data_IF_809750644246
#
_entry.id   IF_809750644246
#
_cell.length_a   1.000
_cell.length_b   1.000
_cell.length_c   1.000
_cell.angle_alpha   90.00
_cell.angle_beta   90.00
_cell.angle_gamma   90.00
#
_symmetry.space_group_name_H-M   'P 1'
#
loop_
_entity.id
_entity.type
_entity.pdbx_description
1 polymer ?
#
# COMPACT_ATOMS: atom_id res chain seq x y z
N UNK A 1 4.45 -15.18 -23.66
CA UNK A 1 4.20 -15.02 -22.14
C UNK A 1 3.02 -14.13 -21.56
N UNK A 2 1.73 -14.97 -20.36
CA UNK A 2 1.19 -14.66 -19.69
C UNK A 2 1.69 -13.86 -18.57
N UNK A 3 1.88 -12.30 -18.77
CA UNK A 3 2.68 -11.53 -17.52
C UNK A 3 1.40 -11.97 -16.26
N UNK A 4 1.95 -12.76 -15.60
CA UNK A 4 1.60 -13.18 -14.13
C UNK A 4 1.45 -10.97 -13.38
N UNK A 5 0.00 -10.97 -13.16
CA UNK A 5 -0.52 -9.82 -12.79
C UNK A 5 0.17 -9.37 -11.51
N UNK A 6 1.20 -8.95 -11.34
CA UNK A 6 1.92 -8.52 -10.15
C UNK A 6 1.69 -7.38 -9.15
N UNK A 7 1.27 -7.14 -7.88
CA UNK A 7 1.04 -6.06 -7.20
C UNK A 7 1.79 -5.77 -6.73
N UNK A 8 2.84 -4.57 -6.68
CA UNK A 8 3.73 -3.95 -5.74
C UNK A 8 2.54 -2.86 -4.33
N UNK A 9 2.73 -3.42 -4.00
CA UNK A 9 2.34 -2.24 -2.05
C UNK A 9 3.68 -1.83 -1.92
N UNK A 10 3.67 -0.52 -2.14
CA UNK A 10 4.83 0.65 -1.19
C UNK A 10 4.65 1.20 -0.29
N UNK A 11 4.90 1.22 0.64
CA UNK A 11 4.83 1.85 2.03
C UNK A 11 6.30 3.30 2.08
N UNK A 12 6.03 4.32 2.11
CA UNK A 12 6.66 5.38 1.99
C UNK A 12 6.67 6.14 3.56
N UNK A 13 7.81 6.90 3.78
CA UNK A 13 7.89 7.73 5.11
C UNK A 13 9.11 7.84 6.00
N UNK A 14 9.11 7.85 6.84
CA UNK A 14 9.57 7.96 8.10
C UNK A 14 9.32 7.52 9.51
N UNK A 15 9.50 6.74 9.92
CA UNK A 15 9.58 6.05 11.48
C UNK A 15 10.06 6.71 12.52
N UNK A 16 10.94 7.64 11.91
CA UNK A 16 11.18 8.80 13.51
C UNK A 16 10.65 9.49 13.57
N UNK A 17 9.57 9.74 12.34
CA UNK A 17 8.89 11.48 12.70
C UNK A 17 7.48 10.95 12.73
N UNK A 18 6.56 10.51 13.60
CA UNK A 18 5.65 10.40 14.00
C UNK A 18 4.88 10.04 12.74
N UNK A 19 3.81 10.97 12.56
CA UNK A 19 2.88 10.77 11.22
C UNK A 19 3.46 10.80 10.09
N UNK A 20 5.21 11.13 9.25
CA UNK A 20 5.17 11.00 8.44
C UNK A 20 5.89 9.24 8.02
N UNK A 21 5.30 8.88 8.87
CA UNK A 21 5.71 7.20 8.82
C UNK A 21 4.70 6.46 8.57
N UNK A 22 3.47 7.27 8.36
CA UNK A 22 1.95 6.95 8.37
C UNK A 22 1.75 5.39 7.38
N UNK A 23 2.64 5.62 5.89
CA UNK A 23 2.64 4.87 4.89
C UNK A 23 3.43 3.22 5.43
N UNK A 24 4.65 3.41 6.08
CA UNK A 24 5.37 2.23 6.37
C UNK A 24 4.38 1.45 7.47
N UNK A 25 3.34 2.44 8.54
CA UNK A 25 3.22 1.44 9.25
C UNK A 25 1.57 0.87 8.79
N UNK A 26 1.17 1.56 7.86
CA UNK A 26 -0.02 0.75 6.93
C UNK A 26 0.34 -0.15 5.91
N UNK A 27 1.51 0.21 5.30
CA UNK A 27 2.61 -1.21 5.14
C UNK A 27 2.62 -2.51 6.02
N UNK A 28 3.26 -2.52 7.05
CA UNK A 28 3.12 -3.40 8.09
C UNK A 28 1.98 -4.17 8.22
N UNK A 29 0.85 -2.99 8.59
CA UNK A 29 -0.35 -3.25 8.93
C UNK A 29 -1.34 -4.83 7.74
N UNK A 30 -1.20 -4.38 6.93
CA UNK A 30 -1.54 -4.46 5.36
C UNK A 30 -0.44 -6.31 5.03
N UNK A 31 0.66 -5.93 5.41
CA UNK A 31 1.50 -7.37 5.40
C UNK A 31 1.26 -8.18 6.51
N UNK A 32 0.92 -7.55 7.44
CA UNK A 32 0.94 -8.62 8.97
C UNK A 32 -0.58 -9.34 8.66
N UNK A 33 -2.00 -9.03 8.28
CA UNK A 33 -3.29 -9.59 7.93
C UNK A 33 -2.93 -10.22 6.64
N UNK A 34 -2.26 -10.00 5.48
CA UNK A 34 -2.64 -10.59 4.19
C UNK A 34 -1.17 -11.24 3.66
N UNK A 35 -0.17 -11.30 4.63
CA UNK A 35 1.12 -12.35 4.12
C UNK A 35 0.66 -13.68 3.41
N UNK A 36 1.88 -13.82 2.90
CA UNK A 36 1.71 -15.05 1.68
C UNK A 36 0.79 -15.06 0.44
N UNK A 37 -0.03 -13.75 0.27
CA UNK A 37 -0.61 -13.87 -1.43
C UNK A 37 0.17 -13.86 -2.05
N UNK A 38 -0.28 -14.96 -3.03
CA UNK A 38 0.84 -14.82 -4.91
C UNK A 38 0.55 -13.62 -5.24
N UNK A 39 1.65 -13.38 -6.07
CA UNK A 39 2.13 -12.00 -6.59
C UNK A 39 1.47 -10.91 -6.20
N UNK A 40 1.59 -10.76 -4.83
CA UNK A 40 1.77 -9.15 -3.90
C UNK A 40 2.98 -8.96 -3.69
N UNK A 41 3.94 -8.34 -3.73
CA UNK A 41 5.12 -8.11 -3.19
C UNK A 41 5.08 -6.68 -2.12
N UNK A 42 5.19 -6.59 -1.08
CA UNK A 42 5.66 -5.70 0.13
C UNK A 42 6.78 -4.94 0.21
N UNK A 43 6.88 -3.70 0.07
CA UNK A 43 8.11 -2.88 0.16
C UNK A 43 8.08 -1.92 0.73
N UNK A 44 9.01 -1.79 1.71
CA UNK A 44 9.32 -0.86 2.35
C UNK A 44 10.22 0.50 1.69
N UNK A 45 9.72 1.77 0.91
CA UNK A 45 10.22 2.58 0.00
C UNK A 45 11.24 3.42 0.77
N UNK A 46 10.70 3.64 2.29
CA UNK A 46 11.97 4.97 3.26
C UNK A 46 11.00 6.00 2.78
N UNK A 47 12.74 6.86 2.44
CA UNK A 47 11.96 8.19 2.32
C UNK A 47 11.85 8.58 0.67
N UNK A 48 12.15 7.33 -0.36
CA UNK A 48 12.26 7.14 -1.59
C UNK A 48 13.94 7.12 -1.74
N UNK A 49 14.07 6.14 -2.93
CA UNK A 49 15.38 6.44 -3.54
C UNK A 49 15.52 6.15 -5.40
N UNK A 50 15.65 6.37 -6.05
CA UNK A 50 15.65 6.10 -7.09
C UNK A 50 15.58 4.43 -7.81
N UNK A 51 16.91 3.53 -6.56
CA UNK A 51 16.27 2.16 -6.62
C UNK A 51 15.40 1.56 -6.51
N UNK A 52 14.35 2.43 -6.84
CA UNK A 52 12.87 1.51 -6.24
C UNK A 52 12.26 2.19 -8.01
N UNK A 53 12.70 2.78 -8.75
CA UNK A 53 12.49 2.43 -10.48
C UNK A 53 12.15 1.11 -10.47
N UNK A 54 13.13 0.56 -10.51
CA UNK A 54 12.74 -1.12 -11.57
C UNK A 54 11.41 -2.03 -10.51
N UNK A 55 11.56 -1.82 -8.82
CA UNK A 55 10.24 -2.23 -8.34
C UNK A 55 9.37 -2.18 -8.95
N UNK A 56 8.63 -0.78 -9.44
CA UNK A 56 7.96 0.04 -10.17
C UNK A 56 7.45 -0.12 -11.29
N UNK A 57 8.86 -0.68 -12.33
CA UNK A 57 8.75 -0.71 -13.86
C UNK A 57 8.55 -2.39 -13.83
N UNK A 58 8.71 -3.40 -13.01
CA UNK A 58 8.94 -4.66 -13.15
C UNK A 58 7.03 -5.09 -12.39
N UNK A 59 6.21 -4.16 -12.03
CA UNK A 59 4.93 -4.42 -11.37
C UNK A 59 3.63 -4.03 -12.57
N UNK A 60 2.77 -4.98 -12.29
CA UNK A 60 1.76 -4.50 -13.47
C UNK A 60 0.49 -3.29 -12.75
N UNK A 61 0.26 -3.97 -11.23
CA UNK A 61 -0.31 -2.87 -10.19
C UNK A 61 0.32 -2.47 -9.11
N UNK A 62 0.25 -1.28 -8.98
CA UNK A 62 0.88 -0.49 -7.68
C UNK A 62 -0.05 0.46 -6.95
N UNK A 63 0.30 -0.19 -5.43
CA UNK A 63 -0.60 0.79 -4.68
C UNK A 63 1.08 1.16 -3.33
N UNK A 64 0.48 2.90 -3.56
CA UNK A 64 1.39 3.71 -2.13
C UNK A 64 0.79 3.65 -1.19
N UNK A 65 1.48 3.42 0.10
CA UNK A 65 0.85 4.69 1.08
C UNK A 65 1.61 5.50 1.43
N UNK A 66 1.52 6.34 1.64
CA UNK A 66 1.52 7.74 2.23
C UNK A 66 1.15 8.58 3.02
N UNK A 67 2.55 9.55 4.54
CA UNK A 67 1.39 10.61 4.83
C UNK A 67 1.50 11.95 3.42
N UNK A 68 -0.17 12.43 3.60
CA UNK A 68 0.04 13.13 2.49
C UNK A 68 -0.77 14.59 3.10
N UNK A 69 -0.30 15.82 2.52
CA UNK A 69 -1.43 16.88 2.53
C UNK A 69 -2.60 16.56 1.94
N UNK A 70 -3.42 16.43 2.72
CA UNK A 70 -4.92 16.44 1.97
C UNK A 70 -6.08 17.68 2.23
N UNK A 71 -5.56 18.72 3.29
CA UNK A 71 -6.32 19.28 3.58
C UNK A 71 -7.45 18.85 4.57
N UNK A 72 -7.27 18.08 5.09
CA UNK A 72 -8.82 17.49 5.28
C UNK A 72 -8.00 17.15 7.30
N UNK A 73 -8.97 16.86 7.99
CA UNK A 73 -9.05 16.68 9.60
C UNK A 73 -7.89 15.78 9.52
N UNK A 74 -7.17 15.93 10.21
CA UNK A 74 -6.00 14.58 10.74
C UNK A 74 -6.86 13.25 10.62
N UNK A 75 -5.73 12.32 10.74
CA UNK A 75 -6.35 11.04 10.33
C UNK A 75 -7.15 10.94 9.16
N UNK A 76 -7.58 11.42 8.44
CA UNK A 76 -8.12 10.99 7.00
C UNK A 76 -7.53 10.62 6.48
N UNK A 77 -8.53 9.56 5.24
CA UNK A 77 -7.97 8.66 4.32
C UNK A 77 -8.38 9.22 2.78
N UNK A 78 -7.55 9.17 2.09
CA UNK A 78 -8.47 9.27 0.67
C UNK A 78 -7.32 8.27 -0.63
N UNK A 79 -7.70 7.95 -1.26
CA UNK A 79 -7.47 7.04 -2.14
C UNK A 79 -7.63 7.99 -3.55
N UNK A 80 -6.39 8.53 -4.44
CA UNK A 80 -6.28 8.56 -5.99
C UNK A 80 -5.83 7.74 -6.74
N UNK A 81 -6.75 7.21 -7.32
CA UNK A 81 -6.39 6.11 -8.52
C UNK A 81 -5.98 6.45 -9.81
N UNK A 82 -5.18 5.78 -10.72
CA UNK A 82 -4.99 6.40 -12.44
C UNK A 82 -4.46 7.81 -12.41
N UNK A 83 -5.72 7.88 -13.54
CA UNK A 83 -5.03 9.65 -13.93
C UNK A 83 -5.55 10.60 -12.47
N UNK A 84 -6.02 10.17 -11.20
CA UNK A 84 -6.56 11.33 -10.27
C UNK A 84 -4.81 11.06 -9.50
N UNK A 85 -4.17 10.05 -9.48
CA UNK A 85 -2.74 9.79 -8.58
C UNK A 85 -1.92 10.68 -9.89
N UNK A 86 -1.46 10.34 -10.85
CA UNK A 86 -1.35 11.39 -11.62
C UNK A 86 -1.12 12.82 -11.51
N UNK A 87 -2.72 13.10 -11.58
CA UNK A 87 -3.03 15.05 -11.09
C UNK A 87 -2.53 15.33 -9.73
N UNK A 88 -3.14 14.70 -8.67
CA UNK A 88 -2.50 14.72 -7.29
C UNK A 88 -0.75 14.95 -6.93
N UNK A 89 0.14 13.88 -7.60
CA UNK A 89 0.99 14.19 -7.64
C UNK A 89 1.96 14.96 -8.36
N UNK A 90 1.39 15.93 -9.55
CA UNK A 90 1.95 16.40 -10.57
C UNK A 90 1.36 18.13 -9.70
N UNK A 91 0.14 18.39 -9.23
CA UNK A 91 -0.36 19.23 -8.79
C UNK A 91 0.60 19.88 -7.27
N UNK A 92 1.11 18.98 -6.44
CA UNK A 92 1.27 19.48 -5.45
C UNK A 92 2.94 19.71 -4.97
N UNK A 93 3.92 20.45 -4.74
CA UNK A 93 4.81 20.37 -4.16
C UNK A 93 4.38 20.30 -2.90
N UNK A 94 4.42 19.20 -2.45
CA UNK A 94 3.25 19.04 -0.65
C UNK A 94 4.30 18.04 0.49
N UNK A 95 4.99 17.52 -0.30
CA UNK A 95 6.16 16.96 0.20
C UNK A 95 7.48 16.31 0.01
N UNK A 96 8.33 16.25 0.67
CA UNK A 96 9.69 15.37 -0.27
C UNK A 96 9.74 14.24 -0.63
N UNK A 97 8.70 13.65 -0.36
CA UNK A 97 7.94 12.31 -0.60
C UNK A 97 7.36 11.67 -1.93
N UNK A 98 6.10 12.80 -1.71
CA UNK A 98 5.91 13.13 -3.02
C UNK A 98 6.24 13.78 -4.22
N UNK A 99 7.55 14.69 -4.37
CA UNK A 99 8.49 15.01 -5.63
C UNK A 99 9.07 13.76 -5.95
N UNK A 100 9.58 12.82 -5.42
CA UNK A 100 10.29 11.68 -5.68
C UNK A 100 9.81 10.35 -6.28
N UNK A 101 8.05 10.35 -5.65
CA UNK A 101 7.27 9.18 -6.37
C UNK A 101 6.75 9.81 -7.60
N UNK A 102 6.73 10.91 -8.09
CA UNK A 102 6.75 11.40 -9.32
C UNK A 102 7.75 11.61 -9.80
N UNK A 103 8.96 11.25 -9.80
CA UNK A 103 9.74 11.42 -10.63
C UNK A 103 9.80 9.71 -10.95
N UNK A 104 9.87 8.70 -10.08
CA UNK A 104 9.77 7.56 -10.22
C UNK A 104 9.16 7.51 -11.01
N UNK A 105 7.41 7.48 -11.01
CA UNK A 105 6.32 7.65 -12.09
C UNK A 105 6.78 8.46 -13.25
N UNK A 106 7.45 9.20 -13.56
CA UNK A 106 7.61 10.19 -14.65
C UNK A 106 8.94 8.53 -15.67
N UNK A 107 10.16 8.25 -14.63
CA UNK A 107 10.25 7.39 -15.60
C UNK A 107 9.98 6.04 -15.79
N UNK A 108 9.38 5.39 -14.96
CA UNK A 108 8.39 4.15 -15.67
C UNK A 108 7.30 4.74 -17.07
N UNK A 109 6.77 6.20 -16.98
CA UNK A 109 6.34 6.72 -17.99
C UNK A 109 7.23 6.80 -19.24
N UNK A 110 8.44 7.03 -19.29
CA UNK A 110 9.39 7.44 -20.21
C UNK A 110 9.76 6.20 -20.60
N UNK A 111 10.01 4.95 -20.05
CA UNK A 111 10.49 3.76 -20.25
C UNK A 111 9.33 2.66 -20.64
N UNK A 112 8.66 3.49 -20.61
CA UNK A 112 6.95 2.26 -20.93
C UNK A 112 6.65 1.33 -20.39
N UNK A 113 7.10 1.50 -19.21
CA UNK A 113 7.04 0.34 -17.99
C UNK A 113 5.71 1.15 -16.66
N UNK A 114 5.16 1.97 -16.86
CA UNK A 114 4.30 2.60 -16.08
C UNK A 114 3.09 2.04 -15.69
N UNK A 115 2.62 1.34 -14.53
CA UNK A 115 2.10 0.25 -13.84
C UNK A 115 0.57 0.80 -14.55
N UNK A 116 0.00 -0.18 -14.98
CA UNK A 116 -1.84 0.15 -15.68
C UNK A 116 -2.32 0.27 -14.58
N UNK A 117 -2.75 -0.32 -13.23
CA UNK A 117 -3.41 -0.25 -12.30
C UNK A 117 -2.41 0.73 -11.69
N UNK A 118 -2.69 1.29 -10.79
CA UNK A 118 -2.27 2.36 -9.76
C UNK A 118 -2.85 3.66 -9.49
N UNK A 119 -2.49 3.66 -7.58
CA UNK A 119 -3.18 4.17 -6.85
C UNK A 119 -2.22 4.84 -5.56
N UNK A 120 -2.57 5.90 -5.09
CA UNK A 120 -1.86 6.62 -3.68
C UNK A 120 -2.91 6.29 -2.69
N UNK A 121 -2.76 6.22 -1.68
CA UNK A 121 -3.91 6.28 -0.43
C UNK A 121 -2.90 6.84 0.60
N UNK A 122 -3.80 8.10 1.09
CA UNK A 122 -3.11 9.77 1.40
C UNK A 122 -3.40 9.02 2.55
N UNK A 123 -3.11 9.30 4.09
CA UNK A 123 -3.30 9.77 5.06
C UNK A 123 -2.95 11.18 5.47
N UNK A 124 -3.75 11.56 5.92
CA UNK A 124 -3.86 12.97 6.68
C UNK A 124 -3.34 13.38 8.08
N UNK A 125 -1.52 13.73 7.80
CA UNK A 125 -0.98 13.80 9.25
C UNK A 125 -1.60 14.66 10.39
N UNK A 126 -1.34 14.25 11.43
CA UNK A 126 -1.28 15.55 12.78
C UNK A 126 -0.14 16.48 12.90
N UNK A 127 0.93 15.46 12.88
CA UNK A 127 1.97 15.69 13.57
C UNK A 127 3.20 14.79 12.81
N UNK A 128 4.41 15.85 12.29
CA UNK A 128 5.31 15.02 11.48
C UNK A 128 6.84 15.91 12.10
N UNK A 129 7.08 15.22 13.56
CA UNK A 129 8.42 15.93 14.38
C UNK A 129 8.53 14.67 14.53
N UNK A 130 10.14 14.04 15.48
CA UNK A 130 10.55 13.72 16.20
C UNK A 130 9.46 12.42 16.95
N UNK A 131 9.53 11.23 17.04
CA UNK A 131 8.57 10.61 17.48
C UNK A 131 8.63 9.37 16.65
N UNK A 132 8.63 7.95 17.20
CA UNK A 132 8.53 6.41 16.60
C UNK A 132 7.16 6.15 16.57
N UNK A 133 6.18 6.45 16.77
CA UNK A 133 4.59 6.16 16.83
C UNK A 133 4.29 7.25 16.11
N UNK A 134 2.78 6.94 15.50
CA UNK A 134 2.09 7.96 14.93
C UNK A 134 1.07 8.13 15.89
N UNK A 135 0.65 9.53 15.81
CA UNK A 135 -0.51 10.16 16.48
C UNK A 135 -1.71 9.00 16.76
N UNK A 136 -2.37 9.55 17.51
CA UNK A 136 -4.05 8.18 17.91
C UNK A 136 -4.66 8.81 16.79
N UNK A 137 -4.87 9.87 15.64
CA UNK A 137 -5.63 10.13 14.76
C UNK A 137 -5.25 8.72 13.62
N UNK A 138 -4.12 9.39 13.07
CA UNK A 138 -3.12 8.25 11.92
C UNK A 138 -3.28 6.97 12.75
N UNK A 139 -2.85 6.43 13.76
CA UNK A 139 -3.42 5.41 14.21
C UNK A 139 -4.63 4.49 13.90
N UNK A 140 -5.71 4.95 14.11
CA UNK A 140 -6.92 4.97 14.20
C UNK A 140 -7.54 4.99 12.49
N UNK A 141 -6.73 5.41 11.81
CA UNK A 141 -7.34 5.57 10.18
C UNK A 141 -6.24 3.97 9.49
N UNK A 142 -5.28 3.89 9.98
CA UNK A 142 -4.24 2.53 9.36
C UNK A 142 -5.41 1.29 8.47
N UNK A 143 -6.47 0.97 9.84
CA UNK A 143 -7.23 0.04 9.32
C UNK A 143 -8.15 0.45 8.09
N UNK A 144 -8.40 1.65 8.22
CA UNK A 144 -9.21 1.98 6.70
C UNK A 144 -8.22 2.15 5.33
N UNK A 145 -7.12 2.66 5.48
CA UNK A 145 -5.80 3.07 4.59
C UNK A 145 -5.64 1.46 3.85
N UNK A 146 -6.09 0.41 4.90
CA UNK A 146 -5.46 -1.16 4.57
C UNK A 146 -6.71 -1.64 3.61
N UNK A 147 -8.01 -1.46 4.45
CA UNK A 147 -9.24 -1.61 3.91
C UNK A 147 -9.64 -1.15 2.49
N UNK A 148 -9.14 -0.16 1.88
CA UNK A 148 -8.88 0.26 0.59
C UNK A 148 -8.18 0.54 0.10
N UNK A 149 -6.80 -0.52 0.25
CA UNK A 149 -6.00 -1.22 -1.04
C UNK A 149 -6.59 -2.19 -1.22
N UNK A 150 -7.30 -3.20 -0.18
CA UNK A 150 -7.86 -4.46 -0.52
C UNK A 150 -8.55 -4.27 -1.15
N UNK A 151 -9.90 -3.45 -1.23
CA UNK A 151 -10.64 -3.01 -2.50
C UNK A 151 -10.30 -2.91 -4.02
N UNK A 152 -9.25 -1.98 -3.83
CA UNK A 152 -8.32 -2.28 -5.03
C UNK A 152 -7.59 -3.04 -5.34
N UNK A 153 -7.13 -4.00 -4.84
CA UNK A 153 -6.83 -5.25 -5.51
C UNK A 153 -7.61 -6.27 -5.69
N UNK A 154 -8.56 -6.33 -4.74
CA UNK A 154 -9.56 -7.35 -5.44
C UNK A 154 -10.47 -6.91 -6.73
N UNK A 155 -10.53 -5.41 -6.53
CA UNK A 155 -11.20 -4.80 -8.46
C UNK A 155 -10.61 -4.86 -9.32
N UNK A 156 -9.24 -4.50 -8.87
CA UNK A 156 -8.21 -5.33 -10.09
C UNK A 156 -7.68 -6.73 -10.51
N UNK A 157 -7.98 -7.64 -9.48
CA UNK A 157 -7.85 -8.88 -9.92
C UNK A 157 -8.81 -9.72 -10.09
N UNK A 158 -10.36 -9.00 -9.54
CA UNK A 158 -11.48 -9.70 -9.85
C UNK A 158 -11.60 -11.15 -8.45
N UNK A 159 -10.90 -11.04 -7.63
CA UNK A 159 -10.45 -12.39 -6.66
C UNK A 159 -10.57 -11.54 -5.00
N UNK A 160 -11.08 -11.93 -4.13
CA UNK A 160 -11.30 -11.49 -3.00
C UNK A 160 -10.00 -11.96 -2.03
N UNK A 161 -9.29 -11.16 -1.04
CA UNK A 161 -8.51 -11.76 -0.46
C UNK A 161 -9.11 -12.16 0.85
N UNK A 162 -8.25 -12.94 1.29
CA UNK A 162 -8.69 -13.79 2.09
C UNK A 162 -7.62 -13.27 3.25
N UNK A 163 -8.13 -12.99 4.68
CA UNK A 163 -7.01 -12.65 5.76
C UNK A 163 -6.17 -14.02 6.65
N UNK A 164 -5.17 -13.81 6.45
CA UNK A 164 -4.11 -14.66 7.34
C UNK A 164 -4.96 -15.77 8.44
N UNK A 165 -5.63 -14.80 9.52
CA UNK A 165 -6.61 -14.89 10.31
C UNK A 165 -7.27 -16.54 9.94
N UNK A 166 -8.22 -16.35 8.91
CA UNK A 166 -9.40 -16.54 8.38
C UNK A 166 -8.66 -18.30 7.37
N UNK A 167 -7.14 -17.63 6.84
CA UNK A 167 -6.93 -19.13 6.27
C UNK A 167 -6.21 -20.55 7.42
N UNK A 168 -5.57 -20.01 8.14
CA UNK A 168 -6.15 -20.96 9.59
C UNK A 168 -6.82 -21.59 9.61
N UNK A 169 -8.00 -21.00 9.93
CA UNK A 169 -9.33 -21.51 10.58
C UNK A 169 -9.90 -22.66 9.64
N UNK A 170 -9.62 -22.03 8.15
CA UNK A 170 -10.28 -23.44 6.99
C UNK A 170 -9.36 -24.67 7.03
N UNK A 171 -7.76 -24.55 6.94
CA UNK A 171 -6.89 -25.24 7.52
C UNK A 171 -7.18 -26.12 9.02
N UNK A 172 -7.81 -25.70 9.80
CA UNK A 172 -7.82 -26.33 10.94
C UNK A 172 -9.00 -27.12 10.80
N UNK A 173 -10.04 -26.54 10.58
CA UNK A 173 -11.50 -27.43 10.27
C UNK A 173 -11.19 -28.70 9.31
N UNK A 174 -10.92 -28.28 7.77
CA UNK A 174 -10.48 -29.24 7.13
C UNK A 174 -9.53 -30.55 7.42
N UNK A 175 -8.97 -30.53 8.20
CA UNK A 175 -7.78 -31.28 9.46
C UNK A 175 -8.81 -32.25 10.23
N UNK A 176 -10.08 -31.38 10.94
CA UNK A 176 -10.61 -32.33 11.79
C UNK A 176 -11.63 -32.60 11.22
N UNK A 177 -12.16 -32.38 10.32
CA UNK A 177 -13.14 -33.41 9.40
C UNK A 177 -12.71 -34.20 8.75
N UNK A 178 -11.39 -34.76 8.45
CA UNK A 178 -11.05 -35.77 7.75
C UNK A 178 -10.15 -36.72 9.21
N UNK A 179 -10.41 -36.78 9.95
CA UNK A 179 -10.08 -37.12 11.30
C UNK A 179 -11.91 -38.39 11.62
N UNK A 180 -12.63 -38.25 11.32
CA UNK A 180 -13.89 -38.90 12.00
C UNK A 180 -14.65 -39.65 10.81
N UNK A 181 -13.42 -40.20 9.94
CA UNK A 181 -13.97 -41.17 9.06
C UNK A 181 -13.36 -42.39 9.02
N UNK A 182 -12.56 -42.85 9.86
CA UNK A 182 -12.03 -44.16 10.78
C UNK A 182 -12.59 -44.49 11.62
N UNK A 183 -14.05 -45.66 11.18
CA UNK A 183 -14.40 -46.86 12.54
C UNK A 183 -15.54 -47.18 12.18
#
# INVERSE_FOLDING_TARGET
MITQNETLILGIGNTLLSDEGAGIHALNLIQSEYADIPKITFLDGGTLSFTLASWIEDCDSLIVFDAAELQMPAGSVKTFAGAGMDAFLGAAKRSAHEVGLMDLMDIARITGHLPVNRALIGIQPDYMDWGMEPTRAVQNALPTAVEQAVMLIEGWNNEKLIKHTESQKFCNNTLAESSDTGA
#
